data_IF_256641335078
#
_entry.id   IF_256641335078
#
_cell.length_a   1.000
_cell.length_b   1.000
_cell.length_c   1.000
_cell.angle_alpha   90.00
_cell.angle_beta   90.00
_cell.angle_gamma   90.00
#
_symmetry.space_group_name_H-M   'P 1'
#
loop_
_entity.id
_entity.type
_entity.pdbx_description
1 polymer ?
#
# COMPACT_ATOMS: atom_id res chain seq x y z
N UNK A 1 -32.22 -62.79 74.96
CA UNK A 1 -32.15 -61.81 76.24
C UNK A 1 -31.16 -60.49 75.99
N UNK A 2 -31.59 -59.10 75.73
CA UNK A 2 -32.33 -57.95 76.50
C UNK A 2 -33.15 -57.60 75.26
N UNK A 3 -34.57 -57.48 75.03
CA UNK A 3 -35.62 -56.42 75.53
C UNK A 3 -35.42 -55.24 75.05
N UNK A 4 -36.35 -54.50 74.66
CA UNK A 4 -36.92 -52.65 74.80
C UNK A 4 -36.24 -51.43 74.29
N UNK A 5 -36.55 -50.84 73.80
CA UNK A 5 -37.89 -49.88 73.81
C UNK A 5 -37.65 -48.47 72.16
N UNK A 6 -39.23 -48.74 72.14
CA UNK A 6 -39.24 -47.17 71.64
C UNK A 6 -38.85 -46.52 70.91
N UNK A 7 -39.70 -45.65 69.47
CA UNK A 7 -40.72 -45.08 69.63
C UNK A 7 -40.89 -44.99 67.94
N UNK A 8 -42.49 -45.20 68.07
CA UNK A 8 -43.30 -44.32 66.78
C UNK A 8 -42.78 -42.36 66.57
N UNK A 9 -42.77 -42.18 65.52
CA UNK A 9 -42.80 -40.82 65.11
C UNK A 9 -43.39 -40.70 63.33
N UNK A 10 -45.03 -40.23 63.25
CA UNK A 10 -45.32 -40.16 61.72
C UNK A 10 -44.63 -39.33 61.14
N UNK A 11 -44.51 -39.31 59.19
CA UNK A 11 -44.90 -38.84 58.41
C UNK A 11 -44.02 -37.12 58.52
N UNK A 12 -43.35 -37.17 57.44
CA UNK A 12 -42.67 -35.91 57.00
C UNK A 12 -42.68 -36.54 55.21
N UNK A 13 -43.63 -36.44 54.44
CA UNK A 13 -43.45 -36.30 52.69
C UNK A 13 -43.07 -35.23 52.19
N UNK A 14 -41.61 -35.36 52.18
CA UNK A 14 -40.60 -34.19 51.46
C UNK A 14 -41.94 -34.23 50.26
N UNK A 15 -43.05 -33.57 49.72
CA UNK A 15 -43.49 -32.90 48.41
C UNK A 15 -41.95 -32.58 47.44
N UNK A 16 -41.56 -33.20 46.36
CA UNK A 16 -40.92 -32.50 45.68
C UNK A 16 -42.35 -31.31 45.22
N UNK A 17 -42.48 -30.53 45.14
CA UNK A 17 -42.83 -29.61 44.01
C UNK A 17 -42.37 -29.42 43.05
N UNK A 18 -42.34 -30.12 41.73
CA UNK A 18 -41.67 -29.72 40.56
C UNK A 18 -42.91 -29.08 39.60
N UNK A 19 -42.68 -27.38 39.99
CA UNK A 19 -43.27 -26.26 39.25
C UNK A 19 -43.48 -26.95 38.39
N UNK A 20 -44.24 -27.44 37.19
CA UNK A 20 -44.56 -27.84 35.61
C UNK A 20 -44.30 -26.10 35.22
N UNK A 21 -43.47 -26.11 33.87
CA UNK A 21 -43.43 -24.82 33.53
C UNK A 21 -44.40 -24.40 32.79
N UNK A 22 -45.25 -23.00 33.37
CA UNK A 22 -46.51 -22.38 33.18
C UNK A 22 -46.64 -22.74 31.30
N UNK A 23 -47.60 -23.08 30.79
CA UNK A 23 -47.91 -23.30 29.21
C UNK A 23 -47.91 -21.59 28.64
N UNK A 24 -46.70 -21.61 27.89
CA UNK A 24 -46.11 -20.53 27.03
C UNK A 24 -47.44 -20.20 26.25
N UNK A 25 -47.73 -18.96 26.30
CA UNK A 25 -48.89 -17.96 25.57
C UNK A 25 -48.46 -18.52 24.40
N UNK A 26 -49.37 -18.52 23.18
CA UNK A 26 -48.74 -18.40 21.96
C UNK A 26 -48.77 -17.20 21.42
N UNK A 27 -49.51 -16.17 21.99
CA UNK A 27 -49.84 -14.51 21.52
C UNK A 27 -47.96 -13.92 22.01
N UNK A 28 -47.64 -14.52 23.40
CA UNK A 28 -46.10 -13.95 23.62
C UNK A 28 -45.44 -14.69 23.03
N UNK A 29 -44.97 -15.99 22.62
CA UNK A 29 -44.23 -16.61 21.76
C UNK A 29 -44.73 -15.75 19.89
N UNK A 30 -45.50 -15.84 19.27
CA UNK A 30 -45.48 -14.85 18.33
C UNK A 30 -45.11 -13.53 18.45
N UNK A 31 -45.22 -12.81 19.36
CA UNK A 31 -44.74 -11.76 19.52
C UNK A 31 -43.25 -11.94 20.03
N UNK A 32 -42.33 -12.78 20.42
CA UNK A 32 -41.29 -12.44 21.06
C UNK A 32 -40.00 -13.15 19.62
N UNK A 33 -41.34 -13.81 18.47
CA UNK A 33 -40.65 -14.23 17.26
C UNK A 33 -40.43 -13.24 16.16
N UNK A 34 -41.86 -12.50 16.03
CA UNK A 34 -41.53 -11.61 15.15
C UNK A 34 -40.85 -10.16 15.77
N UNK A 35 -40.47 -9.68 16.90
CA UNK A 35 -39.38 -9.05 17.38
C UNK A 35 -37.98 -9.34 17.27
N UNK A 36 -37.83 -11.07 17.31
CA UNK A 36 -36.18 -11.62 17.44
C UNK A 36 -36.33 -11.31 15.65
N UNK A 37 -36.74 -11.78 14.80
CA UNK A 37 -37.02 -11.80 13.46
C UNK A 37 -36.66 -10.23 12.44
N UNK A 38 -37.66 -9.29 13.40
CA UNK A 38 -37.45 -7.74 13.37
C UNK A 38 -36.23 -7.57 13.77
N UNK A 39 -35.68 -7.64 14.73
CA UNK A 39 -34.26 -6.96 15.40
C UNK A 39 -33.08 -7.64 14.83
N UNK A 40 -33.39 -8.62 14.36
CA UNK A 40 -32.14 -9.76 13.55
C UNK A 40 -32.01 -9.22 12.53
N UNK A 41 -33.08 -9.13 11.66
CA UNK A 41 -33.41 -8.28 10.00
C UNK A 41 -32.57 -7.45 10.23
N UNK A 42 -32.93 -5.88 11.05
CA UNK A 42 -32.42 -5.13 11.02
C UNK A 42 -30.76 -4.63 11.39
N UNK A 43 -30.69 -5.78 12.57
CA UNK A 43 -29.05 -5.84 12.74
C UNK A 43 -28.14 -5.99 11.47
N UNK A 44 -28.92 -7.65 10.57
CA UNK A 44 -28.20 -7.82 9.18
C UNK A 44 -28.42 -6.44 8.46
N UNK A 45 -29.13 -6.29 8.48
CA UNK A 45 -28.75 -4.92 6.95
C UNK A 45 -27.94 -3.60 8.21
N UNK A 46 -27.92 -3.32 9.37
CA UNK A 46 -26.86 -2.17 9.69
C UNK A 46 -25.29 -2.95 10.02
N UNK A 47 -25.02 -3.74 10.48
CA UNK A 47 -23.64 -5.01 10.30
C UNK A 47 -23.61 -4.60 8.83
N UNK A 48 -24.31 -5.34 7.51
CA UNK A 48 -23.74 -5.40 6.55
C UNK A 48 -23.41 -4.00 5.79
N UNK A 49 -24.09 -2.63 6.03
CA UNK A 49 -23.41 -1.29 5.61
C UNK A 49 -22.35 -1.43 6.37
N UNK A 50 -21.47 -1.05 5.24
CA UNK A 50 -19.55 -0.93 5.60
C UNK A 50 -19.25 0.50 6.56
N UNK A 51 -20.86 1.35 6.07
CA UNK A 51 -20.68 2.20 6.26
C UNK A 51 -21.48 2.76 8.59
N UNK A 52 -21.66 1.68 8.74
CA UNK A 52 -22.63 1.55 10.27
C UNK A 52 -21.36 1.66 11.60
N UNK A 53 -21.78 2.51 12.53
CA UNK A 53 -20.81 2.67 13.46
C UNK A 53 -20.10 1.84 14.01
N UNK A 54 -20.66 0.52 14.20
CA UNK A 54 -20.14 -0.37 14.59
C UNK A 54 -18.67 -0.92 14.06
N UNK A 55 -18.68 -0.78 12.69
CA UNK A 55 -17.27 -0.81 12.28
C UNK A 55 -16.07 -0.20 12.10
N UNK A 56 -16.66 0.93 12.74
CA UNK A 56 -15.56 1.88 13.28
C UNK A 56 -15.19 2.03 15.01
N UNK A 57 -16.07 2.22 15.51
CA UNK A 57 -16.11 2.51 16.83
C UNK A 57 -16.63 1.37 18.02
N UNK A 58 -16.76 0.55 17.52
CA UNK A 58 -17.14 -0.85 18.29
C UNK A 58 -16.24 -1.90 17.68
N UNK A 59 -15.82 -2.57 16.84
CA UNK A 59 -15.08 -3.43 16.10
C UNK A 59 -13.80 -3.43 15.84
N UNK A 60 -12.88 -2.32 15.74
CA UNK A 60 -11.68 -2.07 15.62
C UNK A 60 -11.33 -1.88 16.76
N UNK A 61 -11.63 -0.85 17.85
CA UNK A 61 -11.38 -0.93 19.22
C UNK A 61 -11.20 -1.83 19.89
N UNK A 62 -12.44 -3.11 19.82
CA UNK A 62 -12.65 -4.08 20.75
C UNK A 62 -11.06 -5.39 20.02
N UNK A 63 -11.37 -5.41 18.66
CA UNK A 63 -10.23 -6.50 18.28
C UNK A 63 -8.66 -5.88 19.19
N UNK A 64 -8.35 -4.44 18.88
CA UNK A 64 -7.48 -4.27 19.30
C UNK A 64 -7.16 -4.34 20.77
N UNK A 65 -7.66 -4.49 21.40
CA UNK A 65 -8.05 -4.58 22.90
C UNK A 65 -7.76 -5.90 23.38
N UNK A 66 -8.68 -6.57 22.50
CA UNK A 66 -8.89 -8.14 22.71
C UNK A 66 -7.54 -9.04 21.69
N UNK A 67 -7.07 -8.92 21.26
CA UNK A 67 -6.05 -9.57 20.20
C UNK A 67 -4.93 -9.20 19.89
N UNK A 68 -3.80 -9.46 19.87
CA UNK A 68 -2.19 -8.51 19.54
C UNK A 68 -3.19 -8.29 17.71
N UNK A 69 -2.26 -7.36 17.28
CA UNK A 69 -2.23 -6.79 15.70
C UNK A 69 -2.26 -7.64 14.78
N UNK A 70 -1.36 -8.69 15.43
CA UNK A 70 -1.32 -9.59 14.06
C UNK A 70 -2.62 -10.62 13.75
N UNK A 71 -3.13 -11.20 14.77
CA UNK A 71 -4.43 -11.73 14.87
C UNK A 71 -5.50 -10.88 14.91
N UNK A 72 -5.94 -9.74 15.28
CA UNK A 72 -6.85 -8.89 14.70
C UNK A 72 -6.77 -8.75 13.21
N UNK A 73 -5.87 -8.61 12.75
CA UNK A 73 -5.62 -8.29 10.91
C UNK A 73 -6.04 -9.24 10.19
N UNK A 74 -5.83 -10.55 10.76
CA UNK A 74 -6.27 -12.08 10.34
C UNK A 74 -7.24 -12.67 10.54
N UNK A 75 -7.80 -11.93 11.40
CA UNK A 75 -9.29 -11.52 11.54
C UNK A 75 -10.58 -11.15 10.57
N UNK A 76 -9.70 -9.78 10.32
CA UNK A 76 -10.69 -8.66 9.58
C UNK A 76 -10.73 -9.30 7.99
N UNK A 77 -9.05 -9.95 7.83
CA UNK A 77 -9.06 -10.92 6.22
C UNK A 77 -10.25 -12.14 5.89
N UNK A 78 -10.30 -12.53 7.31
CA UNK A 78 -11.32 -13.68 6.99
C UNK A 78 -12.66 -13.28 6.74
N UNK A 79 -13.07 -12.63 7.41
CA UNK A 79 -14.30 -11.99 7.74
C UNK A 79 -14.30 -11.36 5.88
N UNK A 80 -13.70 -10.71 5.50
CA UNK A 80 -13.47 -10.31 4.36
C UNK A 80 -13.50 -11.08 3.30
N UNK A 81 -12.79 -12.10 3.29
CA UNK A 81 -13.12 -13.30 3.06
C UNK A 81 -14.18 -14.16 2.52
N UNK A 82 -15.05 -14.20 3.88
CA UNK A 82 -15.61 -15.04 3.75
C UNK A 82 -17.40 -14.93 3.16
N UNK A 83 -17.04 -13.73 2.68
CA UNK A 83 -18.91 -13.38 2.72
C UNK A 83 -19.51 -12.77 3.14
N UNK A 84 -19.46 -12.80 4.38
CA UNK A 84 -19.87 -12.09 5.56
C UNK A 84 -18.88 -10.68 5.74
N UNK A 85 -18.15 -10.00 5.17
CA UNK A 85 -17.99 -8.65 4.90
C UNK A 85 -18.47 -7.55 4.58
N UNK A 86 -18.77 -6.67 5.75
CA UNK A 86 -19.58 -5.41 5.17
C UNK A 86 -19.33 -5.26 3.55
N UNK A 87 -20.46 -4.26 2.71
CA UNK A 87 -20.42 -4.03 1.86
C UNK A 87 -20.64 -2.10 1.80
N UNK A 88 -19.91 -1.89 0.63
CA UNK A 88 -20.48 -0.28 0.69
C UNK A 88 -21.69 -0.27 -0.27
N UNK A 89 -22.69 0.32 0.00
CA UNK A 89 -23.96 0.28 -0.58
C UNK A 89 -24.57 1.37 -1.80
N UNK A 90 -23.16 2.41 -1.49
CA UNK A 90 -23.13 3.46 -1.99
C UNK A 90 -22.53 4.03 -3.45
N UNK A 91 -23.36 4.22 -4.55
CA UNK A 91 -22.71 4.51 -6.05
C UNK A 91 -21.83 5.55 -5.63
N UNK A 92 -20.30 5.52 -6.10
CA UNK A 92 -19.68 7.04 -5.99
C UNK A 92 -20.12 8.09 -6.94
N UNK A 93 -19.64 9.12 -6.03
CA UNK A 93 -20.10 10.68 -6.57
C UNK A 93 -19.01 10.57 -7.86
N UNK A 94 -19.54 11.38 -8.91
CA UNK A 94 -19.79 11.99 -10.31
C UNK A 94 -18.08 12.62 -10.43
N UNK A 95 -17.59 13.56 -9.18
CA UNK A 95 -16.49 14.30 -9.01
C UNK A 95 -15.45 13.67 -8.65
N UNK A 96 -15.53 12.08 -8.27
CA UNK A 96 -14.18 11.58 -7.58
C UNK A 96 -13.97 10.44 -8.72
N UNK A 97 -14.45 10.49 -10.32
CA UNK A 97 -13.92 9.70 -10.84
C UNK A 97 -12.70 10.42 -11.56
N UNK A 98 -11.74 9.44 -11.72
CA UNK A 98 -10.22 9.72 -11.95
C UNK A 98 -9.80 9.17 -13.54
N UNK A 99 -8.46 8.94 -14.08
CA UNK A 99 -8.23 8.59 -15.42
C UNK A 99 -6.74 7.89 -14.53
N UNK A 100 -6.47 6.91 -15.32
CA UNK A 100 -5.24 6.55 -14.79
C UNK A 100 -4.81 5.56 -16.12
N UNK A 101 -3.71 5.85 -16.53
CA UNK A 101 -2.78 5.21 -17.84
C UNK A 101 -3.94 5.03 -19.23
N UNK A 102 -5.15 6.32 -18.75
CA UNK A 102 -6.66 5.86 -19.89
C UNK A 102 -7.33 5.12 -19.84
N UNK A 103 -7.33 4.27 -18.36
CA UNK A 103 -8.60 3.73 -17.80
C UNK A 103 -8.94 4.49 -16.53
N UNK A 104 -10.44 4.38 -16.70
CA UNK A 104 -11.63 5.14 -15.91
C UNK A 104 -11.64 4.53 -15.11
N UNK A 105 -11.22 5.10 -13.52
CA UNK A 105 -11.42 4.21 -12.52
C UNK A 105 -12.74 5.39 -11.80
N UNK A 106 -13.88 4.74 -10.74
CA UNK A 106 -15.08 4.96 -9.98
C UNK A 106 -14.57 5.89 -9.16
N UNK A 107 -13.05 5.67 -8.38
CA UNK A 107 -12.98 6.41 -7.61
C UNK A 107 -11.17 6.43 -7.51
N UNK A 108 -10.78 7.44 -6.79
CA UNK A 108 -9.43 7.72 -6.66
C UNK A 108 -8.64 7.00 -5.65
N UNK A 109 -9.42 5.72 -4.54
CA UNK A 109 -9.09 5.50 -3.15
C UNK A 109 -8.97 4.05 -3.49
N UNK A 110 -7.21 3.99 -3.20
CA UNK A 110 -7.04 2.28 -3.16
C UNK A 110 -6.47 1.79 -1.66
N UNK A 111 -6.42 0.79 -1.64
CA UNK A 111 -6.01 0.01 -1.04
C UNK A 111 -4.74 -0.61 -0.67
N UNK A 112 -3.57 0.02 0.28
CA UNK A 112 -1.59 -0.79 0.02
C UNK A 112 -1.60 -2.05 0.20
N UNK A 113 -0.58 -2.16 -0.18
CA UNK A 113 -0.03 -3.51 -0.62
C UNK A 113 0.56 -3.94 1.29
N UNK A 114 -0.03 -5.13 1.35
CA UNK A 114 0.28 -5.77 2.94
C UNK A 114 -0.56 -5.89 3.98
N UNK A 115 -1.64 -5.46 3.22
CA UNK A 115 -3.38 -5.55 4.27
C UNK A 115 -3.85 -7.30 3.99
N UNK A 116 -3.59 -7.41 2.28
CA UNK A 116 -3.94 -9.07 1.80
C UNK A 116 -2.89 -9.34 0.92
N UNK A 117 -1.85 -10.06 2.20
CA UNK A 117 -0.88 -10.19 1.24
C UNK A 117 -0.59 -11.38 0.76
N UNK A 118 -1.87 -12.56 0.81
CA UNK A 118 -1.92 -13.80 0.30
C UNK A 118 -3.07 -13.85 -0.44
N UNK A 119 -3.69 -12.70 -0.99
CA UNK A 119 -4.89 -12.28 -2.18
C UNK A 119 -5.97 -13.22 -1.36
N UNK A 120 -6.09 -13.11 -0.52
CA UNK A 120 -7.24 -14.23 0.35
C UNK A 120 -8.99 -13.38 0.08
N UNK A 121 -9.07 -11.87 0.18
CA UNK A 121 -9.68 -11.53 0.75
C UNK A 121 -10.31 -10.31 -0.51
N UNK A 122 -9.79 -10.57 -1.81
CA UNK A 122 -9.61 -9.43 -2.87
C UNK A 122 -11.28 -8.93 -3.25
N UNK A 123 -11.94 -9.55 -3.45
CA UNK A 123 -13.11 -9.53 -3.45
C UNK A 123 -14.05 -9.13 -1.92
N UNK A 124 -13.86 -8.80 -1.06
CA UNK A 124 -14.22 -8.33 0.14
C UNK A 124 -13.55 -6.84 0.09
N UNK A 125 -12.66 -6.79 -0.33
CA UNK A 125 -11.69 -5.17 -0.62
C UNK A 125 -12.37 -4.53 -1.27
N UNK A 126 -12.81 -4.89 -2.47
CA UNK A 126 -13.60 -3.99 -3.76
C UNK A 126 -14.78 -3.85 -2.57
N UNK A 127 -15.16 -4.73 -2.52
CA UNK A 127 -17.12 -4.55 -1.82
C UNK A 127 -17.07 -3.62 -0.71
N UNK A 128 -15.91 -3.36 -0.20
CA UNK A 128 -16.13 -2.10 0.95
C UNK A 128 -15.67 -0.63 0.15
N UNK A 129 -15.86 -0.28 -1.01
CA UNK A 129 -15.72 0.55 -2.15
C UNK A 129 -14.38 1.05 -2.49
N UNK A 130 -13.71 0.24 -2.29
CA UNK A 130 -11.83 0.62 -3.00
C UNK A 130 -11.74 0.76 -4.44
N UNK A 131 -11.74 1.18 -5.21
CA UNK A 131 -11.17 1.11 -6.39
C UNK A 131 -10.05 0.32 -7.11
N UNK A 132 -9.18 0.63 -6.25
CA UNK A 132 -7.73 -0.25 -6.39
C UNK A 132 -7.50 -1.06 -4.98
N UNK A 133 -7.37 -2.33 -5.53
CA UNK A 133 -6.73 -3.29 -4.68
C UNK A 133 -5.23 -3.94 -4.47
N UNK A 134 -4.31 -3.17 -3.80
CA UNK A 134 -2.64 -4.46 -4.27
C UNK A 134 -3.05 -5.54 -3.03
N UNK A 135 -2.28 -6.30 -3.78
CA UNK A 135 -2.44 -7.53 -3.24
C UNK A 135 -0.75 -7.79 -3.00
N UNK A 136 -0.01 -8.93 -2.08
CA UNK A 136 1.24 -8.94 -1.49
C UNK A 136 2.07 -8.21 -0.53
N UNK A 137 3.03 -7.34 -0.50
CA UNK A 137 4.03 -8.43 -0.95
C UNK A 137 4.24 -9.42 -1.23
N UNK A 138 4.06 -10.19 -2.11
CA UNK A 138 4.32 -12.14 -3.12
C UNK A 138 5.51 -12.22 -2.90
N UNK A 139 6.11 -13.10 -2.58
CA UNK A 139 7.38 -14.04 -2.88
C UNK A 139 7.50 -15.07 -3.72
N UNK A 140 8.71 -15.19 -4.28
CA UNK A 140 8.44 -16.87 -5.38
C UNK A 140 8.19 -17.65 -4.24
N UNK A 141 9.07 -18.16 -3.69
CA UNK A 141 8.71 -19.38 -2.61
C UNK A 141 8.15 -18.81 -1.19
N UNK A 142 7.78 -20.08 -0.43
CA UNK A 142 6.70 -19.46 0.66
C UNK A 142 7.82 -19.08 1.85
N UNK A 143 7.50 -17.98 2.75
CA UNK A 143 8.28 -17.80 3.88
C UNK A 143 7.45 -17.12 5.15
N UNK A 144 7.64 -17.52 6.25
CA UNK A 144 6.75 -17.02 7.17
C UNK A 144 7.08 -15.43 7.97
N UNK A 145 7.95 -14.71 7.07
CA UNK A 145 8.83 -13.54 7.50
C UNK A 145 9.22 -13.53 8.65
N UNK A 146 9.23 -12.27 9.32
CA UNK A 146 10.75 -12.34 10.95
C UNK A 146 9.16 -12.73 12.19
N UNK A 147 9.97 -13.25 12.92
CA UNK A 147 9.61 -13.79 14.31
C UNK A 147 8.57 -12.53 14.70
N UNK A 148 7.55 -13.41 15.25
CA UNK A 148 6.46 -12.19 16.05
C UNK A 148 6.57 -11.98 17.69
N UNK A 149 6.49 -11.09 18.15
CA UNK A 149 5.71 -10.02 17.68
C UNK A 149 6.14 -9.19 16.65
N UNK A 150 5.57 -8.43 15.92
CA UNK A 150 6.20 -7.96 14.94
C UNK A 150 5.41 -6.83 13.92
N UNK A 151 4.22 -6.31 14.89
CA UNK A 151 3.36 -5.18 14.37
C UNK A 151 2.50 -4.84 15.52
N UNK A 152 2.54 -3.35 15.70
CA UNK A 152 2.51 -2.72 17.29
C UNK A 152 1.72 -1.37 16.66
N UNK A 153 0.38 -1.18 17.04
CA UNK A 153 -0.35 0.03 16.83
C UNK A 153 0.28 0.83 17.71
N UNK A 154 0.33 2.05 17.11
CA UNK A 154 0.82 3.53 18.26
C UNK A 154 -0.55 3.96 18.36
N UNK A 155 -1.67 3.77 18.85
CA UNK A 155 -3.00 4.54 18.82
C UNK A 155 -3.13 6.22 19.29
N UNK A 156 -2.00 6.30 20.34
CA UNK A 156 -1.86 7.56 20.39
C UNK A 156 -1.11 8.57 19.57
N UNK A 157 -0.46 8.05 18.67
CA UNK A 157 -0.17 8.36 17.11
C UNK A 157 -0.33 8.08 16.13
N UNK A 158 -1.82 8.06 16.11
CA UNK A 158 -2.95 7.17 14.63
C UNK A 158 -1.53 6.09 13.82
N UNK A 159 -0.62 5.51 14.38
CA UNK A 159 0.75 5.37 13.92
C UNK A 159 0.41 3.49 14.13
N UNK A 160 1.22 2.83 13.21
CA UNK A 160 1.29 1.47 12.88
C UNK A 160 3.23 1.31 13.42
N UNK A 161 3.68 0.85 13.94
CA UNK A 161 5.30 -0.06 13.47
C UNK A 161 5.00 -1.42 13.32
N UNK A 162 6.16 -1.63 11.98
CA UNK A 162 5.67 -2.97 11.38
C UNK A 162 7.51 -3.73 10.75
N UNK A 163 7.44 -5.05 11.68
CA UNK A 163 8.92 -5.67 11.01
C UNK A 163 8.35 -6.95 10.41
N UNK A 164 7.20 -7.09 9.61
CA UNK A 164 6.86 -7.96 8.79
C UNK A 164 8.12 -9.33 7.99
N UNK A 165 8.59 -8.53 7.42
CA UNK A 165 10.02 -9.18 6.68
C UNK A 165 8.86 -9.98 5.71
N UNK A 166 8.30 -9.78 4.69
CA UNK A 166 7.45 -10.73 3.33
C UNK A 166 6.91 -11.85 4.05
N UNK A 167 5.94 -12.07 5.02
CA UNK A 167 5.16 -13.18 5.12
C UNK A 167 4.82 -13.59 3.63
N UNK A 168 4.85 -14.19 3.31
CA UNK A 168 4.04 -15.04 1.97
C UNK A 168 3.74 -16.71 1.88
N UNK A 169 2.86 -17.04 0.91
CA UNK A 169 2.22 -18.35 0.63
C UNK A 169 2.98 -18.67 -0.52
N UNK A 170 3.76 -17.67 -1.00
CA UNK A 170 4.57 -18.12 -2.54
C UNK A 170 3.98 -17.64 -3.79
N UNK A 171 4.42 -17.72 -4.52
CA UNK A 171 3.74 -17.72 -6.13
C UNK A 171 3.15 -18.49 -6.29
N UNK A 172 3.06 -20.09 -6.45
CA UNK A 172 1.94 -20.70 -6.80
C UNK A 172 0.88 -21.26 -5.61
N UNK A 173 1.08 -21.15 -4.45
CA UNK A 173 -1.12 -20.34 -3.78
C UNK A 173 -1.48 -19.11 -4.17
N UNK A 174 -0.74 -18.52 -4.23
CA UNK A 174 -1.03 -17.10 -4.58
C UNK A 174 -1.99 -16.98 -6.26
N UNK A 175 -1.39 -17.62 -7.07
CA UNK A 175 -1.50 -17.67 -8.26
C UNK A 175 -2.70 -18.67 -8.71
N UNK A 176 -2.94 -19.59 -7.39
CA UNK A 176 -3.95 -20.40 -7.59
C UNK A 176 -5.28 -19.96 -7.60
N UNK A 177 -5.14 -19.00 -6.38
CA UNK A 177 -6.21 -18.17 -5.62
C UNK A 177 -6.65 -17.29 -6.60
N UNK A 178 -5.62 -16.43 -7.32
CA UNK A 178 -6.25 -15.69 -8.36
C UNK A 178 -6.99 -16.49 -9.14
N UNK A 179 -6.41 -17.42 -10.19
CA UNK A 179 -6.86 -18.79 -11.22
C UNK A 179 -8.66 -18.90 -10.20
N UNK A 180 -8.61 -18.95 -9.09
CA UNK A 180 -10.17 -19.62 -8.78
C UNK A 180 -11.02 -18.58 -8.59
N UNK A 181 -10.98 -17.10 -8.72
CA UNK A 181 -11.20 -15.80 -9.16
C UNK A 181 -12.11 -15.87 -10.40
N UNK A 182 -11.24 -16.65 -11.13
CA UNK A 182 -11.90 -16.54 -13.16
C UNK A 182 -13.10 -17.26 -12.86
N UNK A 183 -13.92 -17.05 -13.25
CA UNK A 183 -15.74 -17.63 -13.37
C UNK A 183 -15.43 -18.37 -14.95
N UNK A 184 -15.74 -19.68 -13.97
CA UNK A 184 -16.03 -21.25 -14.88
C UNK A 184 -16.50 -21.04 -16.00
N UNK A 185 -16.94 -19.99 -16.60
CA UNK A 185 -18.27 -19.72 -17.69
C UNK A 185 -17.91 -18.77 -18.22
N UNK A 186 -17.23 -18.04 -18.10
CA UNK A 186 -16.80 -16.71 -18.63
C UNK A 186 -16.49 -16.82 -20.02
N UNK A 187 -17.27 -16.50 -20.60
CA UNK A 187 -17.71 -16.13 -22.39
C UNK A 187 -17.13 -14.65 -22.82
N UNK A 188 -16.90 -13.61 -22.07
CA UNK A 188 -16.68 -12.48 -22.27
C UNK A 188 -14.96 -11.59 -22.70
N UNK A 189 -14.65 -10.73 -22.93
CA UNK A 189 -13.40 -10.40 -22.90
C UNK A 189 -13.15 -9.84 -21.07
N UNK A 190 -12.36 -10.18 -20.69
CA UNK A 190 -11.93 -9.56 -19.14
C UNK A 190 -10.94 -8.61 -19.26
N UNK A 191 -12.11 -7.41 -19.30
CA UNK A 191 -11.29 -5.93 -18.81
C UNK A 191 -10.23 -5.58 -18.32
N UNK A 192 -10.49 -5.83 -16.93
CA UNK A 192 -9.84 -5.82 -16.08
C UNK A 192 -9.72 -7.05 -14.88
N UNK A 193 -8.31 -7.14 -14.54
CA UNK A 193 -7.43 -8.49 -13.27
C UNK A 193 -8.64 -8.31 -12.03
N UNK A 194 -9.67 -6.73 -11.77
CA UNK A 194 -10.79 -7.06 -10.74
C UNK A 194 -11.81 -7.14 -10.81
N UNK A 195 -12.33 -7.69 -11.75
CA UNK A 195 -13.49 -8.10 -12.81
C UNK A 195 -14.73 -7.23 -12.16
N UNK A 196 -13.97 -5.94 -12.10
CA UNK A 196 -15.08 -4.64 -12.05
C UNK A 196 -14.93 -3.51 -12.92
N UNK A 197 -15.78 -2.78 -13.33
CA UNK A 197 -15.82 -1.69 -14.22
C UNK A 197 -15.15 -0.45 -13.12
N UNK A 198 -14.50 0.24 -13.91
CA UNK A 198 -13.43 0.96 -12.90
C UNK A 198 -13.02 1.15 -11.76
N UNK A 199 -12.32 -0.29 -11.82
CA UNK A 199 -11.26 -0.88 -10.46
C UNK A 199 -9.86 -1.50 -11.06
N UNK A 200 -9.31 -2.05 -10.48
CA UNK A 200 -7.87 -2.37 -10.64
C UNK A 200 -7.20 -3.39 -9.56
N UNK A 201 -6.96 -4.55 -10.32
CA UNK A 201 -6.03 -5.19 -9.08
C UNK A 201 -4.46 -5.43 -9.51
N UNK A 202 -3.88 -4.67 -8.52
CA UNK A 202 -2.55 -4.96 -8.49
C UNK A 202 -1.77 -6.34 -7.83
N UNK A 203 -0.58 -6.69 -7.92
CA UNK A 203 0.11 -7.72 -7.13
C UNK A 203 1.33 -6.78 -6.82
N UNK A 204 1.82 -6.98 -6.14
CA UNK A 204 3.11 -6.33 -5.57
C UNK A 204 3.75 -7.25 -5.24
N UNK A 205 5.03 -7.29 -5.98
CA UNK A 205 6.17 -8.53 -6.05
C UNK A 205 7.12 -7.98 -4.74
N UNK A 206 7.67 -9.12 -4.06
CA UNK A 206 8.63 -9.04 -3.04
C UNK A 206 9.98 -10.27 -3.35
N UNK A 207 10.90 -9.92 -3.14
CA UNK A 207 12.07 -10.74 -2.85
C UNK A 207 11.94 -11.46 -1.89
N UNK A 208 12.50 -12.54 -1.96
CA UNK A 208 12.68 -13.97 -1.16
C UNK A 208 13.96 -13.45 0.11
N UNK A 209 13.98 -13.69 1.34
CA UNK A 209 15.20 -12.96 2.23
C UNK A 209 16.28 -13.86 1.50
N UNK A 210 16.23 -15.05 1.53
CA UNK A 210 17.32 -16.30 0.90
C UNK A 210 18.05 -15.89 -0.33
N UNK A 211 17.27 -14.65 -1.52
CA UNK A 211 17.78 -14.69 -2.35
C UNK A 211 19.13 -13.57 -2.27
N UNK A 212 19.83 -13.88 -3.10
CA UNK A 212 20.96 -12.60 -3.28
C UNK A 212 20.56 -11.20 -3.04
N UNK A 213 21.10 -10.34 -2.30
CA UNK A 213 20.59 -8.71 -2.27
C UNK A 213 20.37 -8.25 -3.49
N UNK A 214 21.19 -8.62 -4.56
CA UNK A 214 21.34 -7.64 -5.56
C UNK A 214 20.37 -8.45 -6.83
N UNK A 215 19.51 -9.22 -6.47
CA UNK A 215 19.24 -10.10 -7.72
C UNK A 215 17.73 -10.18 -8.02
N UNK A 216 17.47 -9.97 -9.23
CA UNK A 216 16.23 -9.08 -10.17
C UNK A 216 15.35 -10.36 -9.98
N UNK A 217 15.89 -11.59 -10.02
CA UNK A 217 15.41 -13.27 -10.43
C UNK A 217 13.65 -12.88 -9.55
N UNK A 218 13.98 -13.20 -8.83
CA UNK A 218 12.42 -12.64 -8.13
C UNK A 218 11.78 -12.01 -8.87
N UNK A 219 11.99 -10.70 -8.72
CA UNK A 219 10.69 -9.49 -9.62
C UNK A 219 10.55 -10.19 -11.03
N UNK A 220 11.35 -10.68 -11.80
CA UNK A 220 11.48 -11.07 -12.68
C UNK A 220 10.07 -12.47 -12.98
N UNK A 221 10.80 -13.38 -11.78
CA UNK A 221 9.70 -14.77 -11.65
C UNK A 221 8.26 -14.33 -11.24
N UNK A 222 8.20 -13.25 -10.38
CA UNK A 222 6.95 -12.53 -10.23
C UNK A 222 5.86 -12.24 -11.58
N UNK A 223 6.57 -11.02 -12.72
CA UNK A 223 6.10 -10.35 -13.22
C UNK A 223 5.53 -11.49 -14.25
N UNK A 224 6.53 -12.44 -14.48
CA UNK A 224 5.94 -13.93 -15.36
C UNK A 224 4.86 -14.38 -14.79
N UNK A 225 4.74 -14.67 -13.54
CA UNK A 225 3.73 -15.86 -12.45
C UNK A 225 2.48 -14.96 -12.55
N UNK A 226 2.53 -13.75 -12.53
CA UNK A 226 1.04 -12.51 -12.41
C UNK A 226 0.85 -11.78 -13.50
N UNK A 227 1.66 -11.41 -14.12
CA UNK A 227 1.53 -10.80 -15.22
C UNK A 227 -0.27 -11.16 -16.00
N UNK A 228 -0.46 -12.33 -16.32
CA UNK A 228 -1.70 -12.46 -17.24
C UNK A 228 -2.60 -12.72 -16.17
N UNK A 229 -2.71 -12.29 -14.95
CA UNK A 229 -3.64 -12.31 -13.94
C UNK A 229 -3.96 -10.88 -13.29
N UNK A 230 -2.91 -9.74 -13.59
CA UNK A 230 -3.14 -8.81 -12.96
C UNK A 230 -3.29 -7.55 -13.89
N UNK A 231 -3.91 -6.23 -13.48
CA UNK A 231 -4.00 -4.81 -13.80
C UNK A 231 -2.84 -4.27 -13.54
N UNK A 232 -1.94 -4.11 -12.50
CA UNK A 232 -0.13 -3.72 -12.19
C UNK A 232 0.14 -4.93 -11.26
N UNK A 233 1.80 -4.49 -12.18
CA UNK A 233 2.56 -5.41 -11.04
C UNK A 233 3.39 -4.08 -10.32
N UNK A 234 3.26 -4.44 -9.06
CA UNK A 234 4.16 -3.19 -8.64
C UNK A 234 5.56 -4.21 -8.20
N UNK A 235 6.63 -3.30 -8.38
CA UNK A 235 7.84 -3.65 -7.98
C UNK A 235 8.15 -2.94 -6.54
N UNK A 236 8.63 -4.00 -5.59
CA UNK A 236 8.86 -3.29 -4.09
C UNK A 236 10.23 -3.15 -3.62
N UNK A 237 11.01 -2.45 -3.87
CA UNK A 237 12.12 -2.07 -3.35
C UNK A 237 12.17 -1.53 -2.09
N UNK A 238 11.04 -1.09 -1.33
CA UNK A 238 11.39 -0.25 -0.34
C UNK A 238 10.84 -0.59 1.08
N UNK A 239 10.68 -1.98 1.41
CA UNK A 239 10.49 -2.49 2.64
C UNK A 239 11.90 -2.36 3.49
N UNK A 240 12.18 -1.79 4.42
CA UNK A 240 12.96 -1.30 5.75
C UNK A 240 13.14 -3.07 6.16
N UNK A 241 12.33 -4.12 6.09
CA UNK A 241 12.07 -5.46 7.19
C UNK A 241 12.56 -6.36 6.42
N UNK A 242 13.24 -6.57 5.20
CA UNK A 242 13.74 -7.48 4.03
C UNK A 242 15.60 -6.88 4.07
N UNK A 243 16.87 -7.25 4.95
CA UNK A 243 17.74 -6.69 4.46
C UNK A 243 18.14 -6.47 3.07
N UNK A 244 19.22 -5.05 2.93
CA UNK A 244 19.92 -5.19 1.49
C UNK A 244 18.27 -4.70 0.54
N UNK A 245 17.38 -4.91 1.14
CA UNK A 245 16.37 -4.59 -0.27
C UNK A 245 16.58 -3.20 -0.97
N UNK A 246 16.85 -2.25 0.41
CA UNK A 246 16.51 -1.05 -0.11
C UNK A 246 17.31 -0.23 -0.62
N UNK A 247 19.00 -0.84 -0.61
CA UNK A 247 20.03 -0.98 -1.38
C UNK A 247 19.91 -0.91 -3.13
N UNK A 248 18.33 -1.77 -3.29
CA UNK A 248 18.29 -1.69 -4.58
C UNK A 248 17.64 -0.37 -5.13
N UNK A 249 17.65 0.53 -4.74
CA UNK A 249 17.12 1.76 -4.79
C UNK A 249 18.40 2.71 -5.36
N UNK A 250 19.48 2.07 -5.03
CA UNK A 250 20.98 2.74 -5.75
C UNK A 250 20.61 2.73 -7.27
N UNK A 251 21.28 3.59 -7.77
CA UNK A 251 21.31 3.88 -9.36
C UNK A 251 21.30 2.99 -10.28
N UNK A 252 22.49 2.28 -10.46
CA UNK A 252 22.95 0.67 -11.02
C UNK A 252 22.66 -0.85 -11.22
N UNK A 253 21.92 -0.23 -9.66
CA UNK A 253 20.86 -1.81 -9.43
C UNK A 253 19.46 -1.54 -9.73
N UNK A 254 18.94 -0.21 -9.47
CA UNK A 254 17.47 0.34 -9.89
C UNK A 254 17.60 -0.53 -11.54
N UNK A 255 18.39 0.38 -12.71
CA UNK A 255 18.57 0.39 -14.10
C UNK A 255 18.74 -0.79 -14.25
N UNK A 256 19.30 -1.97 -13.83
CA UNK A 256 19.51 -2.93 -13.88
C UNK A 256 17.85 -4.25 -13.08
N UNK A 257 17.36 -4.01 -12.63
CA UNK A 257 15.96 -4.06 -12.06
C UNK A 257 15.05 -4.03 -13.00
N UNK A 258 14.72 -2.89 -13.34
CA UNK A 258 13.89 -1.96 -13.94
C UNK A 258 14.07 -2.63 -15.33
N UNK A 259 14.87 -2.68 -16.21
CA UNK A 259 15.96 -3.53 -17.42
C UNK A 259 15.12 -4.78 -17.23
N UNK A 260 15.70 -5.77 -16.34
CA UNK A 260 15.03 -7.27 -16.25
C UNK A 260 13.27 -7.48 -15.82
N UNK A 261 12.33 -6.69 -15.32
CA UNK A 261 10.78 -6.53 -15.11
C UNK A 261 10.61 -6.15 -16.45
N UNK A 262 11.02 -4.96 -16.86
CA UNK A 262 10.61 -4.61 -18.49
C UNK A 262 10.73 -6.19 -19.50
N UNK A 263 11.92 -6.27 -19.33
CA UNK A 263 12.06 -7.04 -20.34
C UNK A 263 10.60 -8.38 -20.24
N UNK A 264 10.92 -8.90 -19.16
CA UNK A 264 9.79 -10.06 -18.67
C UNK A 264 8.70 -9.61 -18.74
N UNK A 265 8.33 -8.39 -18.95
CA UNK A 265 6.86 -7.80 -19.19
C UNK A 265 6.82 -7.81 -20.73
N UNK A 266 7.64 -7.68 -21.58
CA UNK A 266 7.61 -7.77 -22.84
C UNK A 266 7.25 -9.06 -23.97
N UNK A 267 8.13 -10.00 -22.92
CA UNK A 267 7.69 -11.32 -23.21
C UNK A 267 6.65 -12.18 -22.86
N UNK A 268 5.83 -11.70 -22.18
CA UNK A 268 4.51 -12.40 -21.69
C UNK A 268 3.52 -12.46 -23.50
N UNK A 269 2.72 -13.82 -23.48
CA UNK A 269 2.22 -14.00 -24.40
C UNK A 269 0.59 -13.18 -25.00
N UNK A 270 0.55 -12.31 -24.03
CA UNK A 270 -1.00 -11.79 -24.18
C UNK A 270 -0.55 -9.59 -24.44
N UNK A 271 0.19 -9.74 -25.38
CA UNK A 271 -0.37 -7.98 -25.57
C UNK A 271 -1.29 -6.88 -25.47
N UNK A 272 -2.54 -7.65 -25.42
CA UNK A 272 -3.78 -6.84 -25.32
C UNK A 272 -4.24 -6.36 -24.09
N UNK A 273 -3.19 -7.19 -22.94
CA UNK A 273 -3.36 -7.06 -21.45
C UNK A 273 -2.18 -7.45 -20.52
N UNK A 274 -1.12 -6.41 -20.79
CA UNK A 274 0.17 -6.19 -20.71
C UNK A 274 0.05 -5.38 -19.34
N UNK A 275 0.29 -6.04 -17.98
CA UNK A 275 -0.12 -5.34 -16.47
C UNK A 275 1.12 -3.89 -16.68
N UNK A 276 0.47 -2.88 -15.87
CA UNK A 276 1.17 -1.95 -15.89
C UNK A 276 2.18 -2.38 -14.57
N UNK A 277 3.41 -1.47 -14.94
CA UNK A 277 4.93 -1.96 -13.62
C UNK A 277 4.79 -0.29 -13.06
N UNK A 278 5.16 -0.62 -11.70
CA UNK A 278 4.74 0.16 -10.84
C UNK A 278 6.05 -0.01 -10.07
N UNK A 279 6.97 1.25 -9.45
CA UNK A 279 7.62 1.51 -8.84
C UNK A 279 7.25 1.72 -7.55
N UNK A 280 7.55 1.12 -6.13
CA UNK A 280 7.30 1.41 -5.12
C UNK A 280 8.47 1.79 -4.04
N UNK A 281 8.75 3.05 -3.83
CA UNK A 281 10.16 3.97 -3.15
C UNK A 281 10.20 3.70 -1.70
N UNK A 282 10.66 3.74 -1.08
CA UNK A 282 10.88 4.42 0.64
C UNK A 282 10.75 6.40 0.54
N UNK A 283 10.00 6.76 1.68
CA UNK A 283 10.01 7.73 1.79
C UNK A 283 11.61 8.63 2.54
N UNK A 284 12.17 7.48 2.96
CA UNK A 284 13.71 7.38 3.73
C UNK A 284 15.04 7.79 2.55
N UNK A 285 14.40 8.87 1.00
CA UNK A 285 15.59 9.02 0.39
C UNK A 285 16.24 10.25 0.57
N UNK A 286 17.06 10.89 0.56
CA UNK A 286 17.69 12.23 0.09
C UNK A 286 16.66 12.89 -1.24
N UNK A 287 17.41 14.03 -1.23
CA UNK A 287 16.62 14.63 -2.63
C UNK A 287 17.04 14.40 -4.12
N UNK A 288 18.78 14.42 -3.54
CA UNK A 288 19.92 14.03 -4.65
C UNK A 288 19.47 12.47 -5.41
N UNK A 289 19.11 11.36 -3.97
CA UNK A 289 18.64 9.60 -4.60
C UNK A 289 17.19 10.04 -5.27
N UNK A 290 16.30 10.70 -4.85
CA UNK A 290 14.51 10.76 -5.47
C UNK A 290 15.18 11.58 -6.68
N UNK A 291 16.23 11.94 -7.05
CA UNK A 291 16.09 13.00 -8.78
C UNK A 291 17.40 11.99 -9.37
N UNK A 292 17.91 10.64 -8.36
CA UNK A 292 18.85 9.30 -9.78
C UNK A 292 17.44 8.93 -10.01
N UNK A 293 16.78 8.33 -8.80
CA UNK A 293 15.88 7.75 -9.31
C UNK A 293 14.11 7.83 -10.02
N UNK A 294 14.21 9.26 -10.10
CA UNK A 294 13.25 9.97 -11.43
C UNK A 294 14.14 9.63 -12.70
N UNK A 295 15.54 10.05 -12.68
CA UNK A 295 16.09 9.72 -14.29
C UNK A 295 16.31 8.27 -14.36
N UNK A 296 15.97 7.68 -13.84
CA UNK A 296 16.10 5.94 -14.20
C UNK A 296 14.82 5.40 -14.41
N UNK A 297 13.92 5.56 -14.02
CA UNK A 297 12.46 5.76 -13.99
C UNK A 297 11.69 6.32 -15.09
N UNK A 298 12.13 8.20 -15.43
CA UNK A 298 11.93 8.17 -17.03
C UNK A 298 12.76 7.35 -17.92
N UNK A 299 13.78 6.98 -18.13
CA UNK A 299 14.44 6.35 -18.56
C UNK A 299 14.18 4.87 -19.16
N UNK A 300 13.33 4.43 -18.22
CA UNK A 300 12.83 2.76 -17.77
C UNK A 300 11.12 3.12 -18.28
N UNK A 301 10.66 1.33 -19.05
CA UNK A 301 9.20 1.50 -19.54
C UNK A 301 8.41 1.53 -18.23
N UNK A 302 8.64 1.64 -17.16
CA UNK A 302 8.43 1.97 -15.92
C UNK A 302 6.31 2.61 -15.91
N UNK A 303 5.59 2.30 -15.88
CA UNK A 303 4.54 3.03 -15.60
C UNK A 303 3.81 4.05 -14.79
N UNK A 304 4.57 3.89 -13.58
CA UNK A 304 4.49 4.77 -12.82
C UNK A 304 5.05 4.44 -11.63
N UNK A 305 4.96 5.27 -10.10
CA UNK A 305 5.70 5.00 -8.64
C UNK A 305 4.52 5.52 -7.77
N UNK A 306 4.56 4.57 -6.48
CA UNK A 306 4.08 4.52 -5.17
C UNK A 306 4.81 5.38 -4.73
N UNK A 307 4.47 6.43 -3.79
CA UNK A 307 5.00 7.28 -3.04
C UNK A 307 4.59 7.30 -1.77
N UNK A 308 4.37 6.43 -0.78
CA UNK A 308 5.41 5.81 0.01
C UNK A 308 5.22 4.71 0.78
N UNK A 309 6.59 3.73 0.74
CA UNK A 309 6.65 2.71 1.77
C UNK A 309 6.55 3.63 3.14
N UNK A 310 6.89 2.56 4.44
CA UNK A 310 6.87 3.16 5.89
C UNK A 310 8.30 3.57 5.92
N UNK A 311 8.53 4.33 7.25
CA UNK A 311 9.67 5.24 7.11
C UNK A 311 10.21 4.45 8.56
N UNK A 312 11.64 4.44 8.82
CA UNK A 312 12.68 4.17 9.84
C UNK A 312 13.03 5.67 10.57
N UNK A 313 12.28 6.35 9.70
CA UNK A 313 12.52 7.89 11.51
C UNK A 313 11.46 7.88 12.16
N UNK A 314 12.01 8.01 13.40
CA UNK A 314 11.08 8.39 14.56
C UNK A 314 11.22 9.77 15.03
N UNK A 315 10.04 10.21 14.56
CA UNK A 315 9.81 12.10 15.01
C UNK A 315 10.28 12.30 16.44
N UNK A 316 10.79 13.15 17.40
CA UNK A 316 10.51 13.37 18.38
C UNK A 316 9.10 13.64 18.90
N UNK A 317 7.77 13.93 18.59
CA UNK A 317 6.88 13.95 18.31
C UNK A 317 6.09 12.61 18.64
N UNK A 318 6.00 11.17 18.68
CA UNK A 318 5.75 10.39 18.92
C UNK A 318 6.08 10.54 20.54
N UNK A 319 4.73 9.49 20.95
CA UNK A 319 4.11 9.48 22.36
C UNK A 319 3.83 8.05 23.22
N UNK A 320 3.28 7.17 21.89
CA UNK A 320 3.21 6.30 22.39
C UNK A 320 4.10 5.32 22.84
N UNK A 321 3.84 4.20 24.28
CA UNK A 321 5.07 3.37 24.51
C UNK A 321 5.63 2.27 23.27
N UNK A 322 4.73 2.01 22.00
CA UNK A 322 5.67 1.27 21.09
C UNK A 322 6.06 2.09 20.12
N UNK A 323 6.83 2.99 20.81
CA UNK A 323 7.81 4.18 19.67
C UNK A 323 9.05 3.49 19.43
N UNK A 324 9.45 3.01 19.93
CA UNK A 324 10.87 2.36 20.18
C UNK A 324 10.93 1.12 19.51
N UNK A 325 9.76 0.61 18.97
CA UNK A 325 9.76 -0.96 18.03
C UNK A 325 10.42 -0.32 16.94
N UNK A 326 11.25 -1.72 16.58
CA UNK A 326 11.83 -1.44 15.33
C UNK A 326 11.28 -2.03 14.02
N UNK A 327 11.83 -1.61 13.27
CA UNK A 327 10.81 -1.44 11.42
C UNK A 327 10.15 -0.06 11.30
N UNK A 328 9.51 -0.74 10.20
CA UNK A 328 9.07 0.73 9.45
C UNK A 328 7.72 1.22 10.53
N UNK A 329 7.87 2.66 10.49
CA UNK A 329 6.55 3.44 11.04
C UNK A 329 6.03 4.15 9.67
N UNK A 330 4.49 4.00 10.35
CA UNK A 330 3.27 4.20 9.16
C UNK A 330 2.46 4.94 9.92
N UNK A 331 1.24 5.64 9.25
CA UNK A 331 0.33 6.55 9.71
C UNK A 331 0.47 7.94 9.63
N UNK A 332 -0.39 8.52 10.40
CA UNK A 332 -0.38 9.93 10.70
C UNK A 332 1.42 10.54 10.51
N UNK A 333 2.23 10.36 11.47
CA UNK A 333 3.35 10.60 11.55
C UNK A 333 4.23 10.61 10.28
N UNK A 334 3.98 9.80 9.19
CA UNK A 334 4.27 9.23 8.03
C UNK A 334 4.12 10.27 6.99
N UNK A 335 3.08 11.34 6.99
CA UNK A 335 2.30 12.07 5.86
C UNK A 335 2.85 12.91 5.69
N UNK A 336 4.05 13.57 6.12
CA UNK A 336 5.23 14.70 5.63
C UNK A 336 5.98 14.39 5.29
N UNK A 337 6.60 13.10 5.44
CA UNK A 337 7.76 12.45 4.58
C UNK A 337 7.42 12.19 3.10
N UNK A 338 6.21 11.32 3.24
CA UNK A 338 5.65 11.00 1.89
C UNK A 338 5.06 12.18 1.21
N UNK A 339 4.84 12.98 1.18
CA UNK A 339 4.45 14.32 0.65
C UNK A 339 5.57 14.77 0.20
N UNK A 340 6.44 15.17 0.83
CA UNK A 340 7.69 15.70 0.54
C UNK A 340 8.28 14.90 -0.84
N UNK A 341 8.42 13.50 -0.41
CA UNK A 341 9.12 12.62 -1.34
C UNK A 341 8.51 12.91 -3.08
N UNK A 342 6.78 12.74 -2.60
CA UNK A 342 5.60 13.11 -3.57
C UNK A 342 6.63 14.19 -4.72
N UNK A 343 6.51 15.44 -3.69
CA UNK A 343 6.62 16.40 -4.31
C UNK A 343 7.88 16.46 -5.13
N UNK A 344 8.84 15.93 -4.57
CA UNK A 344 10.59 16.05 -4.74
C UNK A 344 10.31 15.28 -6.39
N UNK A 345 9.82 13.70 -5.97
CA UNK A 345 9.68 12.93 -7.79
C UNK A 345 8.37 14.02 -8.61
N UNK A 346 7.55 14.30 -8.22
CA UNK A 346 6.85 14.94 -9.30
C UNK A 346 7.46 16.32 -9.99
N UNK A 347 8.15 16.88 -9.48
CA UNK A 347 9.10 18.02 -10.19
C UNK A 347 10.30 17.21 -11.55
N UNK A 348 10.46 16.04 -11.00
CA UNK A 348 11.50 15.77 -11.24
C UNK A 348 10.97 14.51 -12.29
N UNK A 349 9.84 14.23 -12.27
CA UNK A 349 9.24 13.35 -13.51
C UNK A 349 8.31 14.44 -14.43
N UNK A 350 8.03 13.37 -15.49
CA UNK A 350 7.68 13.77 -16.78
C UNK A 350 5.66 13.50 -16.68
N UNK A 351 5.03 14.65 -16.72
CA UNK A 351 3.55 14.56 -16.67
C UNK A 351 2.52 12.95 -16.82
N UNK A 352 3.78 12.47 -18.10
CA UNK A 352 3.15 11.03 -18.41
C UNK A 352 3.30 9.77 -17.74
N UNK A 353 4.31 10.12 -16.73
CA UNK A 353 4.65 9.10 -15.14
C UNK A 353 3.41 9.50 -14.39
N UNK A 354 2.71 9.00 -13.85
CA UNK A 354 1.81 9.20 -12.58
C UNK A 354 2.24 8.56 -11.10
N UNK A 355 1.89 9.63 -10.81
CA UNK A 355 2.18 9.16 -8.86
C UNK A 355 1.11 8.58 -8.12
N UNK A 356 1.63 7.46 -7.51
CA UNK A 356 0.17 7.21 -6.56
C UNK A 356 0.30 7.71 -4.83
N UNK A 357 -0.20 8.55 -4.30
CA UNK A 357 0.17 8.45 -2.61
C UNK A 357 0.22 7.73 -1.72
N UNK A 358 1.17 7.46 -0.61
CA UNK A 358 0.47 6.29 0.49
C UNK A 358 1.53 6.84 1.11
N UNK A 359 0.74 6.99 2.58
CA UNK A 359 1.18 7.43 3.77
C UNK A 359 0.38 8.43 4.29
N UNK A 360 -0.24 7.69 6.16
CA UNK A 360 -1.07 8.85 6.60
C UNK A 360 -2.43 9.29 5.88
N UNK A 361 -2.63 8.83 5.34
CA UNK A 361 -4.53 9.29 4.89
C UNK A 361 -5.45 8.48 5.42
N UNK A 362 -6.04 9.59 6.15
CA UNK A 362 -7.22 9.07 7.28
C UNK A 362 -8.56 9.91 6.77
N UNK A 363 -8.35 11.29 5.69
CA UNK A 363 -9.54 11.75 5.63
C UNK A 363 -9.51 12.03 4.30
N UNK A 364 -10.88 12.63 3.28
CA UNK A 364 -10.90 13.06 2.51
C UNK A 364 -10.06 14.21 2.09
N UNK A 365 -9.29 15.22 2.86
CA UNK A 365 -8.62 16.69 2.89
C UNK A 365 -7.01 15.53 2.97
N UNK A 366 -6.72 14.56 3.32
CA UNK A 366 -5.41 14.21 3.38
C UNK A 366 -5.56 13.81 1.63
N UNK A 367 -6.09 12.99 1.56
CA UNK A 367 -6.03 12.28 -0.43
C UNK A 367 -6.28 13.72 -1.37
N UNK A 368 -6.55 14.88 -0.63
CA UNK A 368 -6.69 16.20 -1.83
C UNK A 368 -5.19 16.88 -1.42
N UNK A 369 -4.81 16.82 -0.42
CA UNK A 369 -3.55 17.12 -0.37
C UNK A 369 -2.12 16.35 -1.25
N UNK A 370 -2.68 15.16 -1.29
CA UNK A 370 -1.58 14.31 -2.20
C UNK A 370 -2.09 14.71 -3.71
N UNK A 371 -3.39 15.01 -3.81
CA UNK A 371 -3.92 14.95 -5.44
C UNK A 371 -3.39 16.51 -5.66
N UNK A 372 -2.94 17.31 -4.83
CA UNK A 372 -2.36 18.97 -5.29
C UNK A 372 -0.85 18.93 -5.05
N UNK A 373 -0.58 17.95 -4.47
CA UNK A 373 0.68 17.82 -4.52
C UNK A 373 1.40 16.74 -6.21
N UNK A 374 0.31 16.60 -6.78
CA UNK A 374 0.38 15.41 -8.45
C UNK A 374 0.34 14.14 -8.33
N UNK A 375 -0.63 13.67 -7.24
CA UNK A 375 -0.91 12.47 -6.88
C UNK A 375 -2.37 11.91 -7.97
N UNK A 376 -2.05 11.43 -8.68
CA UNK A 376 -3.07 10.47 -9.67
C UNK A 376 -4.16 9.73 -9.07
N UNK A 377 -4.07 9.00 -7.49
CA UNK A 377 -4.66 8.53 -6.86
C UNK A 377 -3.95 8.43 -5.55
N UNK A 378 -4.43 7.40 -4.64
CA UNK A 378 -4.04 7.40 -3.00
C UNK A 378 -4.28 6.31 -2.57
N UNK A 379 -3.45 5.48 -1.62
CA UNK A 379 -3.77 4.64 -1.02
C UNK A 379 -4.00 4.45 0.17
N UNK A 380 -4.55 3.84 0.93
CA UNK A 380 -4.66 3.71 1.96
C UNK A 380 -4.43 2.65 3.16
N UNK A 381 -3.91 2.82 4.43
CA UNK A 381 -3.74 1.19 5.01
C UNK A 381 -3.81 1.83 6.04
N UNK A 382 -3.02 2.07 7.36
CA UNK A 382 -3.12 2.82 8.44
C UNK A 382 -4.52 3.37 9.23
N UNK A 383 -4.98 4.42 8.18
CA UNK A 383 -6.04 4.77 7.92
C UNK A 383 -7.31 3.66 8.00
N UNK A 384 -7.70 3.05 7.38
CA UNK A 384 -8.13 1.67 7.11
C UNK A 384 -8.44 0.69 8.22
N UNK A 385 -6.85 0.61 8.75
CA UNK A 385 -6.89 -0.61 10.22
C UNK A 385 -7.38 0.23 11.21
N UNK A 386 -7.05 1.54 11.67
CA UNK A 386 -7.84 2.56 12.52
C UNK A 386 -9.43 2.49 12.66
N UNK A 387 -9.57 2.64 11.41
CA UNK A 387 -11.02 3.35 11.18
C UNK A 387 -12.29 2.33 10.77
N UNK A 388 -11.88 1.15 10.11
CA UNK A 388 -12.37 -0.13 9.96
C UNK A 388 -13.47 0.34 8.18
N UNK A 389 -14.31 -1.03 8.61
CA UNK A 389 -14.58 -1.00 6.88
C UNK A 389 -15.14 0.10 6.30
N UNK A 390 -15.94 1.31 6.59
CA UNK A 390 -16.34 2.39 6.25
C UNK A 390 -15.13 3.39 6.05
N UNK A 391 -13.95 3.01 6.07
CA UNK A 391 -12.77 4.39 5.74
C UNK A 391 -12.84 4.39 4.77
N UNK A 392 -12.93 3.69 3.58
CA UNK A 392 -12.96 4.19 2.16
C UNK A 392 -13.87 4.80 2.23
N UNK A 393 -15.28 4.37 1.93
CA UNK A 393 -16.49 5.47 1.85
C UNK A 393 -16.19 6.71 2.73
N UNK A 394 -15.77 6.82 3.75
CA UNK A 394 -16.14 8.42 4.46
C UNK A 394 -14.99 8.69 3.79
N UNK A 395 -13.91 8.18 3.17
CA UNK A 395 -12.70 9.06 3.09
C UNK A 395 -13.34 9.61 1.18
N UNK A 396 -14.16 8.95 0.30
CA UNK A 396 -14.57 9.45 -0.36
C UNK A 396 -15.28 10.14 -0.59
N UNK A 397 -16.56 10.21 0.95
CA UNK A 397 -17.49 11.52 0.81
C UNK A 397 -16.83 12.75 1.23
N UNK A 398 -15.86 12.48 1.88
CA UNK A 398 -14.92 13.63 2.33
C UNK A 398 -14.40 14.46 1.32
N UNK A 399 -13.80 13.90 0.53
CA UNK A 399 -12.75 14.10 -0.37
C UNK A 399 -14.16 14.92 -1.71
N UNK A 400 -15.44 14.21 -1.94
CA UNK A 400 -16.22 14.95 -2.81
C UNK A 400 -16.94 16.09 -2.07
N UNK A 401 -16.83 16.49 -0.78
CA UNK A 401 -17.29 17.84 -0.10
C UNK A 401 -16.24 18.35 -0.16
N UNK A 402 -14.98 17.89 -0.06
CA UNK A 402 -13.84 18.75 -0.51
C UNK A 402 -13.81 19.71 -2.00
N UNK A 403 -13.90 18.77 -2.50
CA UNK A 403 -14.11 19.31 -4.29
C UNK A 403 -15.22 20.05 -4.15
N UNK A 404 -16.75 19.82 -4.05
CA UNK A 404 -17.66 20.12 -3.48
C UNK A 404 -17.33 21.85 -3.39
N UNK A 405 -16.94 22.11 -2.63
CA UNK A 405 -16.42 23.41 -1.89
C UNK A 405 -15.28 24.30 -2.74
N UNK A 406 -14.59 23.73 -3.44
CA UNK A 406 -13.99 24.03 -4.27
C UNK A 406 -14.55 24.29 -5.82
N UNK A 407 -15.49 23.82 -6.30
CA UNK A 407 -16.20 23.46 -7.25
C UNK A 407 -15.51 23.01 -8.29
N UNK A 408 -14.83 21.83 -8.21
CA UNK A 408 -14.08 21.52 -9.00
C UNK A 408 -14.03 19.52 -8.97
N UNK A 409 -13.66 18.96 -9.97
CA UNK A 409 -13.55 17.76 -9.88
C UNK A 409 -11.74 16.92 -9.39
N UNK A 410 -11.73 15.30 -9.08
CA UNK A 410 -10.62 15.00 -8.93
C UNK A 410 -9.60 14.84 -9.83
N UNK A 411 -9.93 14.71 -11.03
CA UNK A 411 -9.42 15.10 -12.17
C UNK A 411 -8.63 16.63 -12.89
N UNK A 412 -9.84 17.16 -12.58
CA UNK A 412 -8.91 18.86 -12.73
C UNK A 412 -8.01 18.89 -11.57
N UNK A 413 -8.30 18.79 -10.38
CA UNK A 413 -6.81 18.96 -9.39
C UNK A 413 -6.01 18.46 -9.82
N UNK A 414 -5.99 17.04 -10.37
CA UNK A 414 -4.85 16.44 -10.59
C UNK A 414 -4.16 16.79 -12.02
N UNK A 415 -4.53 17.26 -12.59
CA UNK A 415 -4.02 17.64 -13.98
C UNK A 415 -3.66 19.19 -14.09
N UNK A 416 -4.56 19.81 -12.98
CA UNK A 416 -3.72 21.45 -12.72
C UNK A 416 -2.10 21.03 -12.04
N UNK A 417 -2.40 20.16 -11.02
CA UNK A 417 -0.97 19.90 -10.41
C UNK A 417 -0.05 19.54 -10.92
N UNK A 418 -0.24 18.35 -11.94
CA UNK A 418 0.59 17.80 -13.00
C UNK A 418 1.01 18.70 -14.03
N UNK A 419 -0.05 19.26 -14.63
CA UNK A 419 0.71 20.56 -15.54
C UNK A 419 1.30 21.48 -14.92
N UNK A 420 1.49 21.95 -13.37
CA UNK A 420 1.76 22.70 -12.98
C UNK A 420 3.31 22.58 -12.59
N UNK A 421 3.42 20.84 -12.13
CA UNK A 421 4.69 20.91 -11.02
C UNK A 421 5.18 19.91 -11.72
N UNK A 422 5.36 19.23 -12.81
CA UNK A 422 5.73 18.12 -13.07
C UNK A 422 7.26 18.79 -14.52
N UNK A 423 8.07 18.23 -14.55
CA UNK A 423 9.29 18.36 -15.29
C UNK A 423 9.01 18.86 -16.40
N UNK A 424 9.18 19.83 -17.06
CA UNK A 424 8.54 19.95 -18.85
C UNK A 424 9.18 19.37 -19.58
N UNK A 425 8.69 18.78 -20.89
CA UNK A 425 9.54 17.86 -21.42
C UNK A 425 10.35 18.60 -22.06
N UNK A 426 12.02 17.61 -22.58
CA UNK A 426 12.76 18.39 -22.65
C UNK A 426 13.41 19.34 -21.55
N UNK A 427 12.72 19.70 -20.61
CA UNK A 427 13.32 20.37 -19.48
C UNK A 427 15.01 20.00 -18.84
N UNK A 428 14.78 18.42 -19.08
CA UNK A 428 15.97 17.80 -18.48
C UNK A 428 17.29 18.28 -19.58
N UNK A 429 17.07 17.85 -20.50
CA UNK A 429 18.27 17.75 -21.96
C UNK A 429 18.48 19.57 -21.87
N UNK A 430 17.53 20.46 -21.97
CA UNK A 430 17.45 21.92 -21.89
C UNK A 430 17.76 22.68 -20.71
N UNK A 431 18.27 21.91 -19.62
CA UNK A 431 18.93 22.23 -18.38
C UNK A 431 19.96 21.57 -18.33
N UNK A 432 20.21 20.60 -18.87
CA UNK A 432 22.08 19.59 -19.18
C UNK A 432 22.37 20.29 -20.23
N UNK A 433 21.97 21.32 -21.43
CA UNK A 433 22.71 21.59 -22.30
C UNK A 433 23.04 23.06 -21.67
N UNK A 434 22.23 23.90 -20.85
CA UNK A 434 22.23 24.65 -19.94
C UNK A 434 23.65 25.04 -19.31
N UNK A 435 23.63 23.38 -18.29
CA UNK A 435 24.72 23.79 -17.48
C UNK A 435 25.93 23.22 -18.36
N UNK A 436 26.03 22.66 -19.27
CA UNK A 436 27.18 22.12 -20.17
C UNK A 436 27.59 23.31 -20.56
N UNK A 437 26.95 24.23 -21.33
CA UNK A 437 27.06 25.41 -21.90
C UNK A 437 27.94 26.66 -20.77
N UNK A 438 26.98 26.14 -19.57
CA UNK A 438 27.53 27.60 -18.45
C UNK A 438 28.68 26.47 -18.19
N UNK A 439 29.40 25.54 -18.05
CA UNK A 439 30.69 25.02 -17.46
C UNK A 439 31.56 24.83 -18.38
N UNK A 440 31.10 24.94 -19.68
CA UNK A 440 32.39 25.29 -20.88
C UNK A 440 33.85 26.34 -20.76
N UNK A 441 33.09 27.43 -19.95
CA UNK A 441 34.33 28.72 -19.88
C UNK A 441 35.42 28.00 -18.53
N UNK A 442 34.60 27.05 -18.01
CA UNK A 442 35.48 26.83 -16.11
C UNK A 442 36.44 25.54 -16.82
N UNK A 443 35.78 24.51 -17.94
CA UNK A 443 36.54 23.83 -18.63
C UNK A 443 37.76 24.15 -19.51
N UNK A 444 37.66 24.94 -20.07
CA UNK A 444 38.63 26.03 -20.79
C UNK A 444 39.31 26.97 -20.03
N UNK A 445 39.13 27.34 -18.76
CA UNK A 445 40.35 27.74 -18.04
C UNK A 445 41.01 26.42 -17.51
N UNK A 446 40.49 25.51 -16.93
CA UNK A 446 41.41 24.38 -16.22
C UNK A 446 41.82 23.86 -17.58
N UNK A 447 41.45 23.75 -18.53
CA UNK A 447 42.91 23.07 -19.87
C UNK A 447 43.67 24.31 -19.88
N UNK A 448 43.40 25.64 -19.59
CA UNK A 448 44.62 26.36 -19.96
C UNK A 448 46.12 26.71 -18.88
N UNK A 449 45.12 26.68 -17.62
CA UNK A 449 45.64 26.35 -16.12
C UNK A 449 46.87 25.38 -16.37
N UNK A 450 46.09 23.66 -16.65
CA UNK A 450 46.57 22.73 -17.30
C UNK A 450 47.87 22.85 -18.18
N UNK A 451 47.83 23.12 -19.11
CA UNK A 451 48.69 23.93 -20.50
C UNK A 451 49.91 24.52 -20.01
N UNK A 452 49.47 25.79 -19.44
CA UNK A 452 50.16 26.68 -18.46
C UNK A 452 51.62 25.77 -17.56
N UNK A 453 50.74 25.17 -16.59
CA UNK A 453 51.32 24.20 -16.02
C UNK A 453 52.66 23.37 -16.61
N UNK A 454 52.03 23.05 -17.59
CA UNK A 454 53.17 21.83 -18.68
C UNK A 454 54.30 22.52 -19.24
N UNK A 455 54.02 23.61 -19.74
CA UNK A 455 54.91 24.95 -20.08
C UNK A 455 55.98 25.00 -19.11
N UNK A 456 55.41 25.44 -17.94
CA UNK A 456 56.42 25.95 -16.78
C UNK A 456 57.46 24.76 -16.26
N UNK A 457 56.81 23.23 -16.22
CA UNK A 457 57.34 22.18 -16.00
C UNK A 457 58.42 21.88 -17.17
N UNK A 458 58.31 22.23 -18.26
CA UNK A 458 59.48 22.03 -19.51
C UNK A 458 59.98 23.02 -19.08
N UNK A 459 60.12 24.17 -19.04
CA UNK A 459 60.91 25.20 -18.89
C UNK A 459 61.87 25.23 -17.42
N UNK A 460 61.74 24.22 -16.28
CA UNK A 460 61.76 23.50 -15.18
C UNK A 460 63.28 22.44 -15.62
N UNK A 461 62.64 21.68 -16.29
CA UNK A 461 63.46 20.39 -17.21
C UNK A 461 64.31 21.19 -17.41
N UNK A 462 64.02 22.12 -18.88
CA UNK A 462 65.43 22.72 -19.65
C UNK A 462 66.26 23.79 -18.85
N UNK A 463 65.67 24.15 -17.92
CA UNK A 463 67.37 25.14 -17.01
C UNK A 463 67.79 23.98 -15.87
N UNK A 464 67.11 22.65 -15.66
CA UNK A 464 67.72 21.83 -14.75
C UNK A 464 68.73 21.21 -15.66
N UNK A 465 68.57 21.02 -17.07
CA UNK A 465 69.59 20.22 -17.66
C UNK A 465 70.51 20.94 -18.45
N UNK A 466 70.40 22.36 -18.24
CA UNK A 466 71.17 23.56 -18.17
C UNK A 466 72.31 24.08 -17.16
N UNK A 467 71.92 23.42 -16.06
CA UNK A 467 72.76 23.40 -15.16
C UNK A 467 73.46 22.12 -14.49
N UNK A 468 73.26 21.26 -15.19
CA UNK A 468 74.23 19.43 -15.03
C UNK A 468 75.13 19.86 -16.53
N UNK A 469 74.99 20.80 -16.93
CA UNK A 469 75.92 20.73 -18.51
C UNK A 469 77.26 22.05 -18.04
N UNK A 470 77.29 22.44 -16.58
CA UNK A 470 77.73 23.62 -16.43
C UNK A 470 79.17 23.22 -15.23
N UNK A 471 79.07 21.96 -14.94
CA UNK A 471 79.75 21.48 -13.53
C UNK A 471 81.01 20.69 -14.53
#
# INVERSE_FOLDING_TARGET
MFRHQRAFRPALGRGLFTRAPAPRSPIRSALYGTVFVLSTGLFAIYYFDARSAIHRYVIPPLLRHTLDAETGHKVAVKVLKSGLGPRDPVQDDARLKSEFWGQEMSNPVGLAAGFDKNGEAIDGLFNIGFSWVEIGSVTPKPQPGNPRPRVFHLPADSGLINRYGFPSDGHAAVLSRLRARIPRFFDGEIETASFRPGAVLAVNLGKNKESPADSVDDFVAGVRAFGPYSDVLVVNVSSPNTPGLRGLQNRDLLEALLAGVTQAREELSAPKHRPKLVLKIAPDLTESQLVEIAEVVENSAIDGVIVSNTTIQRPSSLVDPNQSEAGGLSGAPLKQHSLTALRTLRKNLPARIPLIGCGGIFTGADALEYAKAGASLVQVYTGFGYDGAGACRRIKDQLADELAKEGTTWAEVVNKAVAELSLAEGGRLRKAEKELTDASPSIHRLIAEADELKRLLDQLGEKMEASDTQD
#
